data_IF_003900957137
#
_entry.id   IF_003900957137
#
_cell.length_a   1.000
_cell.length_b   1.000
_cell.length_c   1.000
_cell.angle_alpha   90.00
_cell.angle_beta   90.00
_cell.angle_gamma   90.00
#
_symmetry.space_group_name_H-M   'P 1'
#
loop_
_entity.id
_entity.type
_entity.pdbx_description
1 polymer ?
#
# COMPACT_ATOMS: atom_id res chain seq x y z
N UNK A 1 12.67 46.27 -13.78
CA UNK A 1 13.73 45.64 -12.59
C UNK A 1 13.00 44.89 -11.73
N UNK A 2 12.02 45.42 -11.13
CA UNK A 2 11.15 44.43 -9.93
C UNK A 2 10.37 43.32 -10.73
N UNK A 3 9.67 43.81 -11.91
CA UNK A 3 8.87 42.71 -12.83
C UNK A 3 10.12 41.29 -12.97
N UNK A 4 11.15 41.38 -13.80
CA UNK A 4 12.02 40.35 -13.46
C UNK A 4 12.65 39.72 -12.31
N UNK A 5 12.34 40.10 -11.12
CA UNK A 5 12.70 39.42 -9.85
C UNK A 5 11.43 38.66 -9.80
N UNK A 6 10.10 39.10 -10.08
CA UNK A 6 8.56 38.31 -9.42
C UNK A 6 8.81 37.27 -11.17
N UNK A 7 9.26 37.33 -11.90
CA UNK A 7 9.26 36.41 -12.98
C UNK A 7 10.66 35.68 -12.66
N UNK A 8 11.38 35.49 -12.33
CA UNK A 8 12.84 34.80 -11.59
C UNK A 8 12.11 34.17 -10.30
N UNK A 9 11.56 34.21 -9.41
CA UNK A 9 11.20 33.48 -8.44
C UNK A 9 10.03 32.66 -8.51
N UNK A 10 8.98 33.46 -9.55
CA UNK A 10 8.06 32.34 -10.15
C UNK A 10 8.65 30.78 -10.77
N UNK A 11 9.49 30.94 -11.80
CA UNK A 11 10.40 30.19 -12.12
C UNK A 11 10.97 28.98 -11.14
N UNK A 12 11.33 29.81 -10.40
CA UNK A 12 12.35 28.87 -9.46
C UNK A 12 11.63 28.23 -8.58
N UNK A 13 9.72 28.30 -8.08
CA UNK A 13 9.37 27.85 -7.40
C UNK A 13 8.61 26.41 -8.29
N UNK A 14 8.46 26.83 -9.53
CA UNK A 14 8.05 26.01 -10.63
C UNK A 14 9.38 24.68 -10.63
N UNK A 15 10.62 25.33 -11.03
CA UNK A 15 11.95 24.20 -10.83
C UNK A 15 12.05 23.52 -9.75
N UNK A 16 11.65 23.61 -8.76
CA UNK A 16 11.36 23.01 -7.30
C UNK A 16 10.24 22.45 -6.73
N UNK A 17 9.17 21.96 -7.86
CA UNK A 17 8.40 20.29 -7.91
C UNK A 17 9.07 19.28 -7.81
N UNK A 18 8.62 18.82 -6.67
CA UNK A 18 8.89 17.02 -6.76
C UNK A 18 8.93 16.63 -8.26
N UNK A 19 10.37 16.32 -8.62
CA UNK A 19 9.84 15.05 -9.63
C UNK A 19 9.04 13.92 -9.29
N UNK A 20 8.00 14.10 -9.89
CA UNK A 20 6.77 12.52 -9.36
C UNK A 20 7.88 11.66 -10.11
N UNK A 21 8.80 11.04 -9.44
CA UNK A 21 9.33 9.99 -9.67
C UNK A 21 8.41 8.47 -9.76
N UNK A 22 7.83 8.62 -10.77
CA UNK A 22 7.22 7.33 -10.96
C UNK A 22 7.78 5.92 -11.35
N UNK A 23 9.17 6.06 -10.97
CA UNK A 23 9.82 4.71 -11.36
C UNK A 23 9.62 4.03 -9.79
N UNK A 24 8.88 4.36 -9.02
CA UNK A 24 8.37 3.25 -7.49
C UNK A 24 7.72 2.01 -8.47
N UNK A 25 8.12 1.10 -7.62
CA UNK A 25 7.15 0.21 -7.42
C UNK A 25 5.66 0.04 -6.95
N UNK A 26 4.72 -0.30 -7.69
CA UNK A 26 3.28 0.57 -7.53
C UNK A 26 2.54 -1.30 -6.98
N UNK A 27 1.76 -0.64 -6.20
CA UNK A 27 0.38 -1.66 -6.28
C UNK A 27 -0.49 -1.65 -7.01
N UNK A 28 -0.22 -2.96 -7.72
CA UNK A 28 -1.16 -2.89 -8.63
C UNK A 28 -3.09 -3.82 -8.51
N UNK A 29 -3.25 -4.60 -7.71
CA UNK A 29 -3.92 -5.36 -6.77
C UNK A 29 -3.65 -5.14 -5.25
N UNK A 30 -4.58 -4.84 -4.32
CA UNK A 30 -5.00 -4.57 -3.08
C UNK A 30 -6.64 -5.22 -2.65
N UNK A 31 -6.40 -6.61 -2.10
CA UNK A 31 -7.79 -7.22 -1.68
C UNK A 31 -7.30 -7.67 0.14
N UNK A 32 -8.86 -6.94 0.56
CA UNK A 32 -8.42 -6.46 1.94
C UNK A 32 -10.03 -6.71 2.54
N UNK A 33 -10.11 -8.29 3.23
CA UNK A 33 -11.67 -8.29 4.17
C UNK A 33 -11.44 -9.09 5.42
N UNK A 34 -11.99 -8.87 6.30
CA UNK A 34 -11.97 -9.03 7.40
C UNK A 34 -13.56 -8.92 7.60
N UNK A 35 -13.15 -10.85 8.22
CA UNK A 35 -14.57 -11.23 9.15
C UNK A 35 -14.79 -11.23 10.30
N UNK A 36 -15.91 -11.43 11.25
CA UNK A 36 -15.61 -12.02 12.40
C UNK A 36 -14.67 -12.95 12.57
N UNK A 37 -15.06 -14.08 11.99
CA UNK A 37 -14.16 -15.22 12.30
C UNK A 37 -12.85 -15.36 11.32
N UNK A 38 -12.49 -14.59 10.42
CA UNK A 38 -11.21 -14.74 9.56
C UNK A 38 -11.03 -13.53 9.47
N UNK A 39 -9.86 -13.72 8.42
CA UNK A 39 -9.53 -12.29 7.55
C UNK A 39 -8.92 -12.85 5.88
N UNK A 40 -8.62 -12.14 5.47
CA UNK A 40 -8.00 -12.46 4.07
C UNK A 40 -7.50 -11.00 3.65
N UNK A 41 -5.88 -11.36 2.96
CA UNK A 41 -5.13 -10.11 2.67
C UNK A 41 -4.57 -10.67 1.64
N UNK A 42 -4.40 -9.72 -0.23
CA UNK A 42 -3.67 -10.04 -0.78
C UNK A 42 -3.20 -8.99 -1.27
N UNK A 43 -1.98 -8.54 -1.68
CA UNK A 43 -1.19 -7.94 -2.67
C UNK A 43 -0.68 -8.15 -3.50
N UNK A 44 -0.92 -7.54 -4.88
CA UNK A 44 0.41 -7.49 -6.13
C UNK A 44 1.08 -6.47 -6.06
N UNK A 45 2.16 -6.66 -6.67
CA UNK A 45 2.91 -4.96 -6.98
C UNK A 45 3.75 -5.33 -8.14
N UNK A 46 3.77 -3.97 -8.99
CA UNK A 46 4.21 -4.10 -10.47
C UNK A 46 5.46 -4.39 -11.03
N UNK A 47 6.17 -4.80 -9.81
CA UNK A 47 7.21 -6.03 -10.19
C UNK A 47 7.40 -7.05 -10.32
N UNK A 48 6.18 -7.65 -10.19
CA UNK A 48 5.57 -9.19 -9.76
C UNK A 48 5.72 -9.74 -8.31
N UNK A 49 6.01 -8.76 -7.62
CA UNK A 49 5.35 -9.17 -6.12
C UNK A 49 4.15 -9.47 -5.81
N UNK A 50 3.94 -10.72 -5.09
CA UNK A 50 2.73 -11.07 -4.85
C UNK A 50 2.90 -11.40 -3.12
N UNK A 51 2.14 -11.20 -2.61
CA UNK A 51 1.38 -11.66 -0.99
C UNK A 51 0.19 -12.35 -0.99
N UNK A 52 -0.04 -13.05 -0.47
CA UNK A 52 -1.72 -13.72 -0.39
C UNK A 52 -1.24 -14.34 1.54
N UNK A 53 -2.34 -13.94 2.46
CA UNK A 53 -2.29 -14.31 3.94
C UNK A 53 -3.74 -14.59 4.04
N UNK A 54 -4.40 -15.90 4.80
CA UNK A 54 -5.84 -15.86 5.17
C UNK A 54 -5.63 -16.42 6.68
N UNK A 55 -6.28 -15.84 7.27
CA UNK A 55 -6.53 -16.26 8.90
C UNK A 55 -7.90 -16.90 9.41
N UNK A 56 -8.11 -17.59 10.06
CA UNK A 56 -9.05 -18.29 10.25
C UNK A 56 -9.58 -18.34 11.64
N UNK A 57 -10.63 -18.42 12.38
CA UNK A 57 -10.85 -18.63 13.61
C UNK A 57 -11.37 -20.14 14.10
N UNK A 58 -10.15 -20.82 14.58
CA UNK A 58 -10.45 -22.66 15.22
C UNK A 58 -10.70 -23.01 16.10
N UNK A 59 -11.55 -23.59 16.86
CA UNK A 59 -12.13 -24.21 17.92
C UNK A 59 -12.79 -23.43 18.56
N UNK A 60 -13.60 -22.38 17.85
CA UNK A 60 -14.76 -21.37 18.06
C UNK A 60 -15.70 -21.69 19.35
N UNK A 61 -15.71 -21.18 20.29
CA UNK A 61 -16.79 -21.60 22.22
C UNK A 61 -16.31 -22.59 22.47
N UNK A 62 -14.58 -22.59 22.23
CA UNK A 62 -13.87 -23.51 23.47
C UNK A 62 -12.97 -22.47 23.90
N UNK A 63 -12.17 -23.50 25.18
CA UNK A 63 -11.02 -22.67 25.68
C UNK A 63 -10.02 -22.87 25.26
N UNK A 64 -9.92 -23.61 23.82
CA UNK A 64 -8.61 -23.57 23.07
C UNK A 64 -9.19 -23.10 21.74
N UNK A 65 -9.67 -21.98 21.95
CA UNK A 65 -10.06 -20.93 20.57
C UNK A 65 -8.65 -20.34 20.45
N UNK A 66 -7.99 -20.26 19.02
CA UNK A 66 -7.16 -19.82 18.56
C UNK A 66 -7.12 -19.56 16.82
N UNK A 67 -7.12 -18.56 16.50
CA UNK A 67 -6.14 -18.24 14.79
C UNK A 67 -5.33 -19.14 14.36
N UNK A 68 -5.44 -19.89 13.19
CA UNK A 68 -4.88 -20.25 12.57
C UNK A 68 -4.66 -19.66 11.11
N UNK A 69 -3.39 -19.43 10.95
CA UNK A 69 -2.91 -18.12 9.78
C UNK A 69 -1.61 -18.99 8.68
N UNK A 70 -2.04 -19.10 7.09
CA UNK A 70 -1.41 -19.14 6.38
C UNK A 70 -1.01 -18.12 5.17
N UNK A 71 0.02 -18.13 4.69
CA UNK A 71 0.23 -17.60 4.04
C UNK A 71 1.23 -17.75 2.83
N UNK A 72 1.19 -17.32 1.60
CA UNK A 72 2.95 -17.44 0.56
C UNK A 72 2.89 -16.07 0.08
N UNK A 73 4.34 -16.03 -0.55
CA UNK A 73 4.88 -15.08 -1.14
C UNK A 73 4.91 -15.43 -2.85
#
# INVERSE_FOLDING_TARGET
>A
MKSFIVLACCLAMVASAPVADNSGVEIVRSDASVEPEGFNFVYELSDGTSHQEEGHLINTGSENAAIAVKGSY
#
